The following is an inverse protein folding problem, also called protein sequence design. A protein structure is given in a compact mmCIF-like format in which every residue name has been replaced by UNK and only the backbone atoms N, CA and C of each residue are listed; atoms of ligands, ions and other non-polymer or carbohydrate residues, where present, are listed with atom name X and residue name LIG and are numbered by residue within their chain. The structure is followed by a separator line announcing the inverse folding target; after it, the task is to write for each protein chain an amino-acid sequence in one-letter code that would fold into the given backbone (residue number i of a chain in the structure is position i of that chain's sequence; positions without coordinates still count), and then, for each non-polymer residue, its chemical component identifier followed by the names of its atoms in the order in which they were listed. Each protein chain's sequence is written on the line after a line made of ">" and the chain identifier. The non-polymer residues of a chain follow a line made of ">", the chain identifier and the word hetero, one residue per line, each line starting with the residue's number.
data_IF_716567797308
#
_entry.id   IF_716567797308
#
_cell.length_a   1.000
_cell.length_b   1.000
_cell.length_c   1.000
_cell.angle_alpha   90.00
_cell.angle_beta   90.00
_cell.angle_gamma   90.00
#
_symmetry.space_group_name_H-M   'P 1'
#
loop_
_entity.id
_entity.type
_entity.pdbx_description
1 polymer ?
#
# COMPACT_ATOMS: atom_id res chain seq x y z
N UNK A 1 -3.87 -17.05 5.19
CA UNK A 1 -4.96 -17.13 6.19
C UNK A 1 -6.02 -18.44 6.80
N UNK A 2 -5.91 -18.37 8.09
CA UNK A 2 -6.51 -19.80 7.98
C UNK A 2 -8.23 -20.04 8.83
N UNK A 3 -8.51 -18.49 8.79
CA UNK A 3 -9.72 -18.09 9.23
C UNK A 3 -10.89 -18.41 8.15
N UNK A 4 -11.58 -19.52 7.71
CA UNK A 4 -12.32 -19.55 6.63
C UNK A 4 -13.73 -19.00 6.54
N UNK A 5 -14.60 -18.46 7.59
CA UNK A 5 -15.40 -17.66 7.78
C UNK A 5 -15.00 -16.08 7.33
N UNK A 6 -13.57 -15.63 7.91
CA UNK A 6 -12.86 -14.22 7.08
C UNK A 6 -12.90 -14.57 6.08
N UNK A 7 -12.48 -15.32 5.28
CA UNK A 7 -12.25 -15.88 3.67
C UNK A 7 -13.74 -16.12 3.34
N UNK A 8 -14.32 -16.40 3.43
CA UNK A 8 -16.31 -16.64 2.90
C UNK A 8 -16.59 -15.03 2.63
N UNK A 9 -16.17 -14.17 3.88
CA UNK A 9 -17.04 -13.08 4.07
C UNK A 9 -15.98 -12.18 2.96
N UNK A 10 -15.01 -12.21 2.70
CA UNK A 10 -14.15 -11.00 2.24
C UNK A 10 -14.27 -11.48 0.55
N UNK A 11 -14.67 -12.81 -0.09
CA UNK A 11 -14.95 -13.41 -1.07
C UNK A 11 -16.20 -12.78 -1.38
N UNK A 12 -17.20 -12.88 -0.41
CA UNK A 12 -18.74 -12.46 -1.20
C UNK A 12 -19.03 -10.76 -1.26
N UNK A 13 -18.41 -10.58 -0.49
CA UNK A 13 -18.45 -8.86 -0.18
C UNK A 13 -17.36 -8.14 -1.04
N UNK A 14 -16.40 -8.48 -1.58
CA UNK A 14 -15.50 -8.52 -2.82
C UNK A 14 -15.86 -7.80 -3.96
N UNK A 15 -17.22 -8.61 -4.35
CA UNK A 15 -17.92 -8.14 -5.84
C UNK A 15 -18.38 -6.48 -5.87
N UNK A 16 -18.80 -6.41 -4.75
CA UNK A 16 -19.55 -5.06 -4.41
C UNK A 16 -18.47 -4.12 -4.17
N UNK A 17 -17.66 -3.89 -3.36
CA UNK A 17 -16.45 -3.18 -3.04
C UNK A 17 -15.90 -2.88 -4.56
N UNK A 18 -15.57 -3.88 -5.64
CA UNK A 18 -14.89 -3.42 -6.24
C UNK A 18 -15.41 -2.59 -7.70
N UNK A 19 -16.90 -2.93 -7.11
CA UNK A 19 -17.78 -2.10 -8.06
C UNK A 19 -18.17 -0.74 -8.23
N UNK A 20 -17.32 -0.05 -6.77
CA UNK A 20 -16.94 1.48 -6.64
C UNK A 20 -15.54 1.99 -6.75
N UNK A 21 -14.71 1.37 -7.39
CA UNK A 21 -13.73 1.80 -8.08
C UNK A 21 -12.93 2.91 -7.95
N UNK A 22 -12.76 3.68 -9.12
CA UNK A 22 -12.60 4.96 -8.39
C UNK A 22 -13.13 5.90 -7.19
N UNK A 23 -14.13 5.60 -6.96
CA UNK A 23 -15.53 6.14 -6.08
C UNK A 23 -14.55 5.77 -4.38
N UNK A 24 -14.49 4.40 -4.15
CA UNK A 24 -13.58 4.26 -3.11
C UNK A 24 -12.28 4.88 -2.86
N UNK A 25 -11.66 4.70 -3.67
CA UNK A 25 -10.03 5.19 -3.85
C UNK A 25 -10.32 7.00 -4.10
N UNK A 26 -10.75 7.50 -4.39
CA UNK A 26 -11.02 9.01 -4.23
C UNK A 26 -11.35 9.45 -2.69
N UNK A 27 -12.52 8.59 -2.05
CA UNK A 27 -12.93 8.70 -0.76
C UNK A 27 -11.78 8.58 0.34
N UNK A 28 -11.05 7.74 0.08
CA UNK A 28 -10.07 7.02 1.03
C UNK A 28 -8.88 7.86 1.13
N UNK A 29 -8.20 8.28 -0.10
CA UNK A 29 -7.24 9.14 -0.43
C UNK A 29 -7.40 10.55 0.20
N UNK A 30 -8.87 11.03 -0.01
CA UNK A 30 -9.22 12.70 0.51
C UNK A 30 -8.90 12.49 2.05
N UNK A 31 -9.91 11.18 2.97
CA UNK A 31 -10.01 10.93 3.96
C UNK A 31 -8.29 10.76 4.62
N UNK A 32 -7.54 9.80 4.13
CA UNK A 32 -6.22 9.89 4.81
C UNK A 32 -5.52 10.94 4.56
N UNK A 33 -5.54 11.80 3.57
CA UNK A 33 -4.47 12.58 3.19
C UNK A 33 -5.27 14.31 4.08
N UNK A 34 -6.05 13.92 4.42
CA UNK A 34 -6.54 15.40 5.21
C UNK A 34 -6.52 15.16 7.09
N UNK A 35 -6.14 13.71 6.98
CA UNK A 35 -6.25 13.74 8.44
C UNK A 35 -4.68 13.33 8.80
N UNK A 36 -4.05 12.76 8.09
CA UNK A 36 -2.38 12.90 7.91
C UNK A 36 -1.47 13.65 6.61
N UNK A 37 -1.77 14.93 7.24
CA UNK A 37 -1.28 15.49 5.68
C UNK A 37 0.45 15.22 5.54
N UNK A 38 0.84 14.62 6.86
CA UNK A 38 2.52 14.45 6.79
C UNK A 38 2.73 13.42 5.58
N UNK A 39 1.93 12.51 4.93
CA UNK A 39 2.03 11.14 3.99
C UNK A 39 1.79 12.49 2.48
N UNK A 40 1.31 13.49 2.37
CA UNK A 40 1.60 13.97 1.39
C UNK A 40 3.05 14.22 1.13
N UNK A 41 4.26 14.03 1.54
CA UNK A 41 5.66 14.17 1.60
C UNK A 41 5.96 12.69 0.85
N UNK A 42 5.39 11.69 1.04
CA UNK A 42 5.07 10.19 0.97
C UNK A 42 5.24 9.46 -0.42
N UNK A 43 3.19 10.25 -0.89
CA UNK A 43 2.70 10.31 -1.97
C UNK A 43 2.96 10.77 -2.96
N UNK A 44 2.67 11.15 -3.93
CA UNK A 44 3.26 11.58 -5.10
C UNK A 44 1.91 12.33 -5.87
N UNK A 45 1.79 13.48 -5.07
CA UNK A 45 0.74 14.31 -5.36
C UNK A 45 0.58 14.74 -6.35
N UNK A 46 1.74 14.51 -7.46
CA UNK A 46 1.33 15.06 -9.35
C UNK A 46 0.47 14.05 -9.55
N UNK A 47 0.69 12.75 -9.45
CA UNK A 47 0.65 11.28 -9.87
C UNK A 47 -1.13 10.96 -9.05
N UNK A 48 -1.25 11.76 -7.88
CA UNK A 48 -2.57 11.95 -7.25
C UNK A 48 -3.44 12.91 -8.36
N UNK A 49 -3.07 13.68 -8.99
CA UNK A 49 -3.73 15.08 -9.33
C UNK A 49 -4.33 14.25 -10.98
N UNK A 50 -3.28 13.23 -11.68
CA UNK A 50 -4.40 12.43 -12.44
C UNK A 50 -4.57 11.14 -13.08
N UNK A 51 -5.06 10.69 -10.97
CA UNK A 51 -5.76 9.39 -11.14
C UNK A 51 -4.92 8.36 -10.88
N UNK A 52 -4.08 7.87 -11.67
CA UNK A 52 -3.40 6.30 -12.35
C UNK A 52 -3.11 5.95 -10.84
N UNK A 53 -2.69 7.08 -10.22
CA UNK A 53 -2.24 5.80 -8.91
C UNK A 53 -3.05 5.78 -7.54
N UNK A 54 -4.33 6.06 -7.55
CA UNK A 54 -5.35 6.35 -7.10
C UNK A 54 -5.75 4.16 -7.23
N UNK A 55 -5.87 4.17 -8.52
CA UNK A 55 -6.32 2.82 -8.92
C UNK A 55 -5.16 1.29 -8.49
N UNK A 56 -4.10 2.12 -8.35
CA UNK A 56 -3.28 1.22 -7.79
C UNK A 56 -3.36 -0.09 -6.84
N UNK A 57 -3.11 0.87 -5.37
CA UNK A 57 -3.36 0.46 -4.35
C UNK A 57 -4.85 -0.47 -3.63
N UNK A 58 -5.95 0.15 -4.41
CA UNK A 58 -7.69 -0.59 -4.47
C UNK A 58 -7.32 -2.09 -5.59
N UNK A 59 -6.70 -1.99 -6.81
CA UNK A 59 -6.74 -2.87 -7.16
C UNK A 59 -5.84 -3.94 -6.55
N UNK A 60 -4.62 -3.76 -5.56
CA UNK A 60 -3.55 -4.91 -5.44
C UNK A 60 -4.53 -5.29 -4.34
N UNK A 61 -5.35 -4.67 -3.32
CA UNK A 61 -6.31 -5.27 -2.25
C UNK A 61 -7.52 -6.12 -2.83
N UNK A 62 -7.74 -5.44 -4.05
CA UNK A 62 -8.99 -6.48 -4.62
C UNK A 62 -8.29 -7.85 -5.43
N UNK A 63 -6.75 -7.48 -5.64
CA UNK A 63 -6.11 -8.75 -6.54
C UNK A 63 -6.07 -9.70 -4.95
N UNK A 64 -5.61 -8.88 -3.93
CA UNK A 64 -5.46 -10.02 -2.35
C UNK A 64 -6.52 -10.52 -2.48
N UNK A 65 -8.21 -9.59 -2.48
CA UNK A 65 -9.48 -10.64 -1.92
C UNK A 65 -9.57 -11.53 -2.33
N UNK A 66 -9.12 -11.49 -4.04
CA UNK A 66 -9.70 -12.80 -5.11
C UNK A 66 -8.32 -14.01 -4.41
N UNK A 67 -6.95 -13.73 -4.14
CA UNK A 67 -6.21 -14.82 -4.09
C UNK A 67 -6.00 -15.36 -2.61
N UNK A 68 -7.19 -14.68 -1.61
CA UNK A 68 -6.75 -15.05 -0.16
C UNK A 68 -6.49 -16.31 0.03
N UNK A 69 -6.86 -17.13 -0.43
CA UNK A 69 -6.57 -19.03 -0.62
C UNK A 69 -4.95 -19.52 -1.19
N UNK A 70 -4.63 -18.32 -1.97
CA UNK A 70 -3.55 -19.23 -2.95
C UNK A 70 -2.88 -17.43 -3.04
N UNK A 71 -2.05 -17.28 -1.86
CA UNK A 71 -1.38 -15.82 -1.56
C UNK A 71 0.48 -16.16 -2.34
N UNK A 72 0.63 -17.49 -2.45
CA UNK A 72 1.65 -17.57 -3.40
C UNK A 72 1.75 -17.09 -4.90
N UNK A 73 0.65 -16.80 -5.74
CA UNK A 73 0.29 -16.18 -6.74
C UNK A 73 0.71 -14.93 -6.73
N UNK A 74 0.57 -14.21 -5.46
CA UNK A 74 0.83 -12.60 -5.32
C UNK A 74 2.52 -12.50 -5.42
N UNK A 75 3.20 -13.55 -4.56
CA UNK A 75 4.55 -13.45 -4.37
C UNK A 75 5.49 -12.32 -5.38
N UNK A 76 5.18 -12.59 -6.55
CA UNK A 76 6.41 -11.75 -7.43
C UNK A 76 5.53 -10.51 -7.32
N UNK A 77 4.28 -10.04 -7.59
CA UNK A 77 3.87 -8.64 -7.26
C UNK A 77 4.14 -7.89 -5.80
N UNK A 78 4.02 -8.63 -4.73
CA UNK A 78 4.36 -8.35 -3.33
C UNK A 78 5.78 -8.02 -3.41
N UNK A 79 6.54 -8.72 -3.84
CA UNK A 79 8.50 -8.71 -4.06
C UNK A 79 7.85 -6.83 -5.12
N UNK A 80 7.83 -6.63 -6.11
CA UNK A 80 7.94 -5.80 -6.71
C UNK A 80 7.18 -4.44 -5.82
N UNK A 81 6.13 -4.70 -4.85
CA UNK A 81 5.74 -3.26 -4.30
C UNK A 81 6.59 -3.32 -3.19
N UNK A 82 7.30 -4.32 -2.44
CA UNK A 82 8.13 -4.28 -1.32
C UNK A 82 9.39 -3.37 -1.47
N UNK A 83 10.24 -3.51 -2.83
CA UNK A 83 10.85 -2.87 -3.02
C UNK A 83 10.61 -1.49 -3.49
N UNK A 84 9.89 -0.98 -3.87
CA UNK A 84 9.37 0.09 -4.06
C UNK A 84 8.98 0.91 -3.13
N UNK A 85 8.62 0.05 -2.06
CA UNK A 85 7.93 1.06 -0.62
C UNK A 85 9.58 1.08 0.38
N UNK A 86 10.31 -0.36 0.07
CA UNK A 86 11.52 0.07 0.28
C UNK A 86 12.43 1.90 0.22
N UNK A 87 12.66 2.21 -1.37
CA UNK A 87 12.85 3.06 -1.78
C UNK A 87 12.23 4.45 -1.47
N UNK A 88 10.88 4.18 -0.69
CA UNK A 88 10.22 4.95 -0.24
C UNK A 88 10.20 5.34 1.09
N UNK A 89 11.28 4.14 2.25
CA UNK A 89 11.26 4.29 3.42
C UNK A 89 9.73 4.57 4.31
N UNK A 90 8.69 3.24 3.66
CA UNK A 90 7.69 3.06 4.43
C UNK A 90 7.69 2.15 5.56
N UNK A 91 6.95 2.66 6.68
CA UNK A 91 7.46 2.47 7.80
C UNK A 91 5.35 1.43 8.42
N UNK A 92 6.61 0.48 9.51
CA UNK A 92 5.17 -0.03 9.70
C UNK A 92 4.05 0.55 10.30
N UNK A 93 4.53 1.75 10.97
CA UNK A 93 3.00 2.70 11.49
C UNK A 93 2.32 3.22 10.40
N UNK A 94 2.40 3.14 9.18
CA UNK A 94 1.74 3.79 8.25
C UNK A 94 1.01 2.94 7.59
N UNK A 95 1.21 1.58 7.75
CA UNK A 95 -0.38 0.43 7.29
C UNK A 95 -1.27 0.65 8.72
N UNK A 96 -0.73 1.18 9.95
CA UNK A 96 -2.04 1.33 10.76
C UNK A 96 -3.20 2.19 9.86
N UNK A 97 -2.36 3.51 9.47
CA UNK A 97 -3.16 5.00 9.38
C UNK A 97 -3.85 4.44 8.00
N UNK A 98 -3.09 3.77 7.22
CA UNK A 98 -3.65 2.92 5.68
C UNK A 98 -5.09 1.96 6.22
N UNK A 99 -4.70 1.10 7.11
CA UNK A 99 -5.64 0.33 7.36
C UNK A 99 -7.19 1.26 7.85
N UNK A 100 -7.13 1.47 8.78
CA UNK A 100 -8.09 2.95 9.69
C UNK A 100 -8.86 3.27 8.18
N UNK A 101 -8.27 4.31 7.41
CA UNK A 101 -8.85 4.83 6.76
C UNK A 101 -9.44 4.26 5.38
N UNK A 102 -8.82 3.17 5.06
CA UNK A 102 -9.49 2.51 4.29
C UNK A 102 -10.79 1.52 5.11
N UNK A 103 -10.80 0.91 6.02
CA UNK A 103 -11.98 0.45 7.31
C UNK A 103 -12.92 1.26 7.03
N UNK A 104 -12.81 2.30 7.28
CA UNK A 104 -13.50 3.63 8.06
C UNK A 104 -14.20 4.18 6.32
N UNK A 105 -13.40 4.13 5.00
CA UNK A 105 -13.98 4.75 3.86
C UNK A 105 -15.24 3.56 3.37
N UNK A 106 -14.87 2.34 3.84
CA UNK A 106 -15.92 0.98 3.61
C UNK A 106 -17.24 1.26 3.93
N UNK A 107 -16.99 1.52 5.68
CA UNK A 107 -18.03 1.74 6.42
C UNK A 107 -19.04 2.48 5.89
N UNK A 108 -18.39 4.11 5.76
CA UNK A 108 -18.99 4.92 5.30
C UNK A 108 -19.98 5.22 3.74
N UNK A 109 -19.07 4.29 2.99
CA UNK A 109 -19.69 4.28 1.77
C UNK A 109 -20.39 3.22 1.67
N UNK A 110 -20.33 1.62 2.90
CA UNK A 110 -21.12 0.56 2.84
C UNK A 110 -21.13 0.35 3.90
N UNK A 111 -22.60 0.53 4.46
CA UNK A 111 -23.47 -0.28 5.49
C UNK A 111 -23.27 -2.15 5.18
N UNK A 112 -22.21 -2.74 5.57
CA UNK A 112 -22.09 -3.92 5.30
C UNK A 112 -22.10 -4.26 6.42
N UNK A 113 -22.42 -4.11 7.90
CA UNK A 113 -22.14 -4.45 9.02
C UNK A 113 -21.01 -4.71 9.41
N UNK A 114 -21.07 -4.62 11.01
CA UNK A 114 -19.76 -4.55 11.81
C UNK A 114 -18.74 -5.98 11.79
N UNK A 115 -19.47 -7.07 11.20
CA UNK A 115 -19.31 -8.64 10.54
C UNK A 115 -18.15 -8.46 9.62
N UNK A 116 -18.54 -7.90 8.76
CA UNK A 116 -17.89 -7.51 6.89
C UNK A 116 -16.86 -6.62 7.43
N UNK A 117 -16.63 -5.86 7.75
CA UNK A 117 -15.55 -4.53 8.34
C UNK A 117 -14.78 -5.53 9.05
N UNK A 118 -14.90 -6.34 10.47
CA UNK A 118 -13.83 -6.97 11.48
C UNK A 118 -12.96 -8.33 9.84
N UNK A 119 -13.87 -8.78 9.11
CA UNK A 119 -13.46 -9.40 7.97
C UNK A 119 -12.53 -8.97 7.49
N UNK A 120 -12.67 -7.77 6.95
CA UNK A 120 -11.89 -6.87 6.05
C UNK A 120 -10.68 -6.74 6.93
N UNK A 121 -10.86 -6.05 8.01
CA UNK A 121 -9.88 -5.42 8.62
C UNK A 121 -8.56 -6.76 9.03
N UNK A 122 -8.83 -7.50 9.48
CA UNK A 122 -8.36 -9.06 9.64
C UNK A 122 -7.38 -9.38 7.96
N UNK A 123 -8.21 -9.48 6.69
CA UNK A 123 -7.24 -9.26 6.01
C UNK A 123 -6.55 -8.92 5.45
N UNK A 124 -7.00 -7.52 5.60
CA UNK A 124 -5.68 -6.15 5.86
C UNK A 124 -4.61 -6.56 6.27
N UNK A 125 -4.91 -6.75 7.79
CA UNK A 125 -3.61 -6.79 8.40
C UNK A 125 -2.73 -8.35 7.81
N UNK A 126 -3.06 -9.33 7.64
CA UNK A 126 -2.91 -10.39 6.77
C UNK A 126 -1.22 -9.63 6.32
N UNK A 127 -2.49 -9.13 4.71
CA UNK A 127 -1.72 -8.49 3.92
C UNK A 127 -0.66 -7.23 4.14
N UNK A 128 -0.98 -6.49 5.53
CA UNK A 128 -0.10 -5.70 5.57
C UNK A 128 1.64 -6.42 6.37
N UNK A 129 1.22 -7.27 7.02
CA UNK A 129 2.38 -8.28 8.03
C UNK A 129 3.36 -8.82 6.78
N UNK A 130 2.74 -9.18 5.49
CA UNK A 130 3.43 -10.03 4.95
C UNK A 130 4.80 -8.78 4.23
N UNK A 131 3.73 -7.62 3.87
CA UNK A 131 4.59 -6.37 3.43
C UNK A 131 5.83 -5.55 4.47
N UNK A 132 5.12 -5.79 5.57
CA UNK A 132 6.37 -5.39 7.14
C UNK A 132 7.31 -6.64 6.85
N UNK A 133 6.75 -7.63 7.19
CA UNK A 133 8.39 -8.28 7.07
C UNK A 133 9.09 -8.31 5.68
N UNK A 134 8.57 -8.33 4.43
CA UNK A 134 9.28 -7.97 3.05
C UNK A 134 10.18 -7.07 3.32
N UNK A 135 9.88 -5.66 3.54
CA UNK A 135 10.56 -4.71 3.42
C UNK A 135 11.59 -4.67 4.59
N UNK A 136 11.21 -4.95 5.67
CA UNK A 136 12.19 -5.12 6.87
C UNK A 136 13.50 -6.24 6.53
N UNK A 137 13.19 -7.19 5.75
CA UNK A 137 14.31 -7.75 5.03
C UNK A 137 15.01 -6.76 4.22
N UNK A 138 14.32 -6.56 3.39
CA UNK A 138 14.86 -5.63 1.85
C UNK A 138 15.77 -4.35 2.34
N UNK A 139 15.27 -3.68 3.74
CA UNK A 139 16.12 -2.72 4.54
C UNK A 139 17.05 -3.19 5.36
N UNK A 140 17.31 -4.29 6.22
CA UNK A 140 18.29 -5.11 6.44
C UNK A 140 19.23 -5.68 5.51
N UNK A 141 18.53 -6.09 4.63
CA UNK A 141 20.00 -6.45 3.56
C UNK A 141 20.33 -5.31 2.83
N UNK A 142 20.30 -4.18 2.72
CA UNK A 142 21.01 -2.96 2.68
C UNK A 142 21.68 -2.25 3.44
N UNK A 143 21.17 -2.42 4.48
CA UNK A 143 22.21 -1.72 5.60
C UNK A 143 23.70 -3.17 6.05
N UNK A 144 23.23 -4.69 6.00
CA UNK A 144 24.47 -5.00 6.02
C UNK A 144 25.41 -4.87 4.80
N UNK A 145 25.24 -4.29 3.58
CA UNK A 145 26.11 -4.17 2.87
C UNK A 145 27.01 -3.49 2.75
N UNK A 146 28.36 -3.53 2.57
CA UNK A 146 29.61 -2.77 2.62
C UNK A 146 29.45 -1.50 2.08
N UNK A 147 29.33 -0.40 2.88
CA UNK A 147 28.81 1.15 2.31
C UNK A 147 27.19 1.47 2.08
N UNK A 148 26.59 0.09 2.64
CA UNK A 148 25.18 0.41 2.66
C UNK A 148 24.32 1.04 3.75
N UNK A 149 23.42 1.43 3.70
CA UNK A 149 22.11 1.99 4.88
C UNK A 149 20.66 1.87 5.13
N UNK A 150 19.75 2.55 6.24
CA UNK A 150 18.64 2.63 6.11
C UNK A 150 18.09 3.38 5.96
N UNK A 151 17.51 4.06 5.57
CA UNK A 151 16.51 5.37 5.27
C UNK A 151 16.92 6.73 4.22
N UNK A 152 16.94 7.60 4.38
CA UNK A 152 17.99 8.43 3.92
C UNK A 152 19.58 8.76 4.22
N UNK A 153 20.08 9.07 3.50
CA UNK A 153 21.67 9.27 3.45
C UNK A 153 21.97 10.33 2.82
N UNK A 154 22.91 11.44 3.03
CA UNK A 154 23.38 12.72 2.62
C UNK A 154 24.40 12.32 1.97
N UNK A 155 24.05 12.81 0.31
CA UNK A 155 24.98 13.34 -0.49
C UNK A 155 25.46 14.51 -0.93
N UNK A 156 26.37 14.78 -1.74
CA UNK A 156 26.90 15.93 -2.03
C UNK A 156 26.95 16.02 -3.28
N UNK A 157 26.40 16.52 -3.80
CA UNK A 157 26.65 16.90 -5.96
C UNK A 157 28.38 17.22 -5.72
N UNK A 158 29.10 16.64 -6.47
CA UNK A 158 30.52 16.59 -6.83
C UNK A 158 31.00 17.71 -7.91
N UNK A 159 30.32 17.23 -9.67
CA UNK A 159 29.78 17.55 -10.38
C UNK A 159 28.66 17.50 -10.84
N UNK A 160 28.53 18.40 -11.93
CA UNK A 160 27.29 18.64 -12.98
C UNK A 160 28.02 18.80 -14.25
N UNK A 161 27.56 17.65 -15.29
CA UNK A 161 27.82 17.79 -16.63
C UNK A 161 27.04 17.37 -17.71
N UNK A 162 26.64 18.60 -18.43
CA UNK A 162 25.84 18.76 -19.73
C UNK A 162 26.50 17.65 -20.36
N UNK A 163 24.97 16.14 -20.65
CA UNK A 163 25.01 15.35 -21.82
C UNK A 163 24.36 16.06 -22.92
N UNK A 164 23.25 16.74 -22.72
CA UNK A 164 22.75 17.05 -24.02
C UNK A 164 21.74 18.62 -23.52
N UNK A 165 21.27 18.86 -24.47
CA UNK A 165 20.59 19.91 -24.23
C UNK A 165 19.08 19.55 -23.40
N UNK A 166 18.88 19.03 -22.85
CA UNK A 166 17.99 18.16 -21.66
C UNK A 166 18.83 17.46 -20.90
N UNK A 167 19.78 16.68 -20.82
CA UNK A 167 20.36 16.54 -19.67
C UNK A 167 21.14 16.93 -19.24
N UNK A 168 21.54 17.08 -17.82
CA UNK A 168 22.79 17.87 -17.10
C UNK A 168 23.30 16.81 -16.35
#
# INVERSE_FOLDING_TARGET
>A
MRDAQTIATVKSTLPAIAQLGPQLTGHFYQRMLTQHPELKNVFNMNNQRSGNQREALFNAICAYGSNLENLAVLLPAVEKIAQKHASLNIQPAQYAIVGENLLATIKELFNLGDEVLAAWGKAYGVLAEVFIQREAAIYRASEEKVGGWRGARDFRIRAITAQSSVIK
#
